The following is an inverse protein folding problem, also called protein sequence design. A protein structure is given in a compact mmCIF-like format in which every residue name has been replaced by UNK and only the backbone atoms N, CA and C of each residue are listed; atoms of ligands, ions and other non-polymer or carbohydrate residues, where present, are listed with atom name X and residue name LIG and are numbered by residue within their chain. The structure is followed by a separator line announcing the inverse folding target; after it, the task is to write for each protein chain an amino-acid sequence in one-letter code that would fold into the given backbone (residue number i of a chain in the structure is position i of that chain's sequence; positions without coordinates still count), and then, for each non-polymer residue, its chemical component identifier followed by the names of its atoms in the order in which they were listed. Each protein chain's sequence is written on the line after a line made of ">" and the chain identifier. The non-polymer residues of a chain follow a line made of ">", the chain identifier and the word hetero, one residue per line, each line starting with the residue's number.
data_IF_232778772712
#
_entry.id   IF_232778772712
#
_cell.length_a   1.000
_cell.length_b   1.000
_cell.length_c   1.000
_cell.angle_alpha   90.00
_cell.angle_beta   90.00
_cell.angle_gamma   90.00
#
_symmetry.space_group_name_H-M   'P 1'
#
loop_
_entity.id
_entity.type
_entity.pdbx_description
1 polymer ?
#
# COMPACT_ATOMS: atom_id res chain seq x y z
N UNK A 1 -50.28 48.67 25.78
CA UNK A 1 -48.94 48.28 25.85
C UNK A 1 -48.69 47.81 24.56
N UNK A 2 -47.71 48.10 24.03
CA UNK A 2 -46.68 47.82 22.46
C UNK A 2 -46.91 46.68 21.84
N UNK A 3 -46.67 46.83 20.89
CA UNK A 3 -46.24 45.45 19.64
C UNK A 3 -46.49 46.34 18.46
N UNK A 4 -44.95 46.94 18.57
CA UNK A 4 -44.24 47.99 17.33
C UNK A 4 -44.38 46.48 15.83
N UNK A 5 -44.57 47.08 14.45
CA UNK A 5 -44.20 45.92 13.74
C UNK A 5 -43.26 46.53 12.93
N UNK A 6 -41.68 45.99 12.70
CA UNK A 6 -40.77 46.65 12.27
C UNK A 6 -40.40 45.91 10.67
N UNK A 7 -40.69 46.19 9.82
CA UNK A 7 -39.82 46.47 8.68
C UNK A 7 -38.81 46.58 8.02
N UNK A 8 -37.71 45.32 8.32
CA UNK A 8 -36.35 45.18 7.98
C UNK A 8 -36.49 44.50 6.49
N UNK A 9 -35.53 45.56 5.76
CA UNK A 9 -35.22 45.58 4.20
C UNK A 9 -33.98 44.65 4.33
N UNK A 10 -33.97 43.36 3.82
CA UNK A 10 -32.90 42.46 4.04
C UNK A 10 -32.33 42.83 2.60
N UNK A 11 -31.44 44.13 2.58
CA UNK A 11 -30.72 44.21 1.36
C UNK A 11 -29.70 42.98 0.77
N UNK A 12 -29.94 43.19 -0.78
CA UNK A 12 -28.96 42.01 -1.43
C UNK A 12 -27.81 42.26 -1.52
N UNK A 13 -27.10 41.51 -0.93
CA UNK A 13 -25.28 41.53 -0.08
C UNK A 13 -25.24 40.94 -2.00
N UNK A 14 -24.97 41.51 -3.25
CA UNK A 14 -24.03 40.88 -4.34
C UNK A 14 -22.96 40.09 -3.82
N UNK A 15 -22.33 39.17 -3.77
CA UNK A 15 -21.60 38.39 -3.15
C UNK A 15 -20.99 38.09 -5.17
N UNK A 16 -19.78 38.98 -4.64
CA UNK A 16 -18.89 38.68 -6.12
C UNK A 16 -18.53 37.60 -6.49
N UNK A 17 -18.75 36.41 -6.75
CA UNK A 17 -18.49 35.49 -7.25
C UNK A 17 -17.38 35.44 -8.32
N UNK A 18 -16.05 36.29 -7.62
CA UNK A 18 -15.17 35.61 -8.30
C UNK A 18 -14.30 34.13 -8.24
N UNK A 19 -14.96 33.18 -9.09
CA UNK A 19 -14.68 31.69 -8.53
C UNK A 19 -13.16 31.73 -8.96
N UNK A 20 -12.68 31.56 -7.64
CA UNK A 20 -11.37 30.92 -7.81
C UNK A 20 -11.78 29.80 -7.91
N UNK A 21 -11.55 29.01 -9.35
CA UNK A 21 -11.56 27.45 -9.78
C UNK A 21 -10.16 26.84 -8.78
N UNK A 22 -9.89 26.66 -7.86
CA UNK A 22 -9.33 25.44 -7.41
C UNK A 22 -9.19 24.31 -8.06
N UNK A 23 -8.12 24.33 -8.38
CA UNK A 23 -7.35 22.75 -9.32
C UNK A 23 -7.97 21.46 -8.46
N UNK A 24 -8.64 20.81 -9.15
CA UNK A 24 -8.52 19.36 -8.79
C UNK A 24 -7.87 18.76 -8.48
N UNK A 25 -7.13 18.22 -7.60
CA UNK A 25 -5.83 17.00 -7.46
C UNK A 25 -6.25 16.08 -6.96
N UNK A 26 -6.04 15.24 -7.72
CA UNK A 26 -6.67 13.18 -7.41
C UNK A 26 -5.10 12.64 -7.11
N UNK A 27 -4.94 11.91 -6.12
CA UNK A 27 -4.49 10.73 -6.25
C UNK A 27 -4.76 9.31 -6.35
N UNK A 28 -4.39 8.65 -7.41
CA UNK A 28 -5.14 7.25 -7.07
C UNK A 28 -3.41 6.37 -7.41
N UNK A 29 -3.38 5.10 -7.15
CA UNK A 29 -2.43 4.25 -7.46
C UNK A 29 -2.75 2.83 -8.61
N UNK A 30 -2.05 2.38 -8.93
CA UNK A 30 -1.98 1.19 -9.94
C UNK A 30 -1.96 -0.09 -9.27
N UNK A 31 -2.49 -0.59 -8.18
CA UNK A 31 -3.09 -1.65 -7.74
C UNK A 31 -4.36 -1.85 -8.28
N UNK A 32 -4.69 -2.58 -9.54
CA UNK A 32 -4.74 -3.69 -9.40
C UNK A 32 -6.31 -3.73 -8.99
N UNK A 33 -7.63 -2.95 -9.51
CA UNK A 33 -8.87 -2.24 -9.56
C UNK A 33 -9.20 -2.21 -10.98
N UNK A 34 -10.49 -2.41 -11.08
CA UNK A 34 -10.74 -2.01 -12.24
C UNK A 34 -11.47 -0.30 -12.65
N UNK A 35 -11.24 0.06 -11.00
CA UNK A 35 -11.16 1.59 -11.25
C UNK A 35 -10.50 2.07 -10.19
N UNK A 36 -8.98 2.12 -10.48
CA UNK A 36 -8.13 2.29 -9.91
C UNK A 36 -8.22 3.88 -8.56
N UNK A 37 -9.40 4.85 -9.34
CA UNK A 37 -9.45 6.32 -9.29
C UNK A 37 -10.38 6.26 -7.56
N UNK A 38 -10.78 5.15 -7.31
CA UNK A 38 -11.92 4.95 -6.27
C UNK A 38 -11.17 4.86 -4.68
N UNK A 39 -9.68 4.76 -4.79
CA UNK A 39 -8.58 4.78 -3.32
C UNK A 39 -8.40 6.22 -2.91
N UNK A 40 -9.13 6.42 -1.50
CA UNK A 40 -9.59 7.53 -1.19
C UNK A 40 -8.83 7.41 0.60
N UNK A 41 -9.02 8.38 0.93
CA UNK A 41 -8.95 8.19 2.72
C UNK A 41 -9.75 6.95 3.30
N UNK A 42 -11.11 7.34 3.34
CA UNK A 42 -11.51 6.44 3.56
C UNK A 42 -11.75 4.71 3.01
N UNK A 43 -11.03 4.78 1.89
CA UNK A 43 -11.10 3.53 1.10
C UNK A 43 -10.15 3.47 0.52
N UNK A 44 -8.74 3.07 1.53
CA UNK A 44 -7.59 2.59 1.40
C UNK A 44 -6.50 2.06 0.62
N UNK A 45 -5.70 1.77 -0.30
CA UNK A 45 -5.36 1.04 -0.80
C UNK A 45 -4.26 0.17 0.30
N UNK A 46 -4.48 -1.15 -0.31
CA UNK A 46 -3.73 -2.23 0.55
C UNK A 46 -2.63 -2.88 0.44
N UNK A 47 -1.28 -2.28 0.07
CA UNK A 47 -0.20 -3.27 -0.54
C UNK A 47 0.73 -4.22 0.44
N UNK A 48 0.97 -4.98 -0.88
CA UNK A 48 1.69 -6.06 0.18
C UNK A 48 2.76 -5.94 0.12
N UNK A 49 3.79 -5.76 1.09
CA UNK A 49 5.64 -6.32 1.16
C UNK A 49 5.80 -6.88 -0.37
N UNK A 50 6.73 -6.18 -0.94
CA UNK A 50 7.58 -6.36 -2.31
C UNK A 50 6.55 -5.68 -3.56
N UNK A 51 5.41 -5.31 -3.39
CA UNK A 51 4.51 -4.80 -4.53
C UNK A 51 4.97 -3.12 -4.92
N UNK A 52 5.41 -3.01 -5.58
CA UNK A 52 5.78 -2.36 -6.26
C UNK A 52 4.23 -1.27 -6.85
N UNK A 53 4.16 -0.25 -6.06
CA UNK A 53 3.35 0.87 -6.05
C UNK A 53 3.45 1.68 -7.42
N UNK A 54 2.56 1.65 -8.27
CA UNK A 54 2.78 3.29 -9.15
C UNK A 54 1.41 4.24 -8.50
N UNK A 55 2.38 5.18 -8.04
CA UNK A 55 1.21 6.50 -7.87
C UNK A 55 1.07 7.06 -8.83
N UNK A 56 -0.18 7.85 -8.92
CA UNK A 56 -0.63 8.45 -10.23
C UNK A 56 -1.71 10.05 -9.34
N UNK A 57 -0.91 11.02 -9.99
CA UNK A 57 -1.84 11.93 -9.45
C UNK A 57 -2.29 13.36 -11.03
N UNK A 58 -3.90 13.23 -10.98
CA UNK A 58 -4.47 14.34 -11.82
C UNK A 58 -4.36 15.55 -11.49
N UNK A 59 -4.20 16.82 -11.99
CA UNK A 59 -4.26 17.78 -11.88
C UNK A 59 -5.76 18.80 -13.31
N UNK A 60 -6.67 19.15 -12.45
CA UNK A 60 -7.55 19.55 -13.44
C UNK A 60 -7.61 20.71 -12.95
N UNK A 61 -7.82 22.10 -13.94
CA UNK A 61 -7.12 21.76 -15.28
C UNK A 61 -5.56 21.91 -15.24
N UNK A 62 -5.16 21.42 -16.30
CA UNK A 62 -3.48 21.01 -16.44
C UNK A 62 -2.91 22.84 -16.07
N UNK A 63 -2.88 23.03 -15.17
CA UNK A 63 -2.07 24.42 -14.61
C UNK A 63 -0.91 24.16 -13.63
N UNK A 64 -0.60 22.95 -13.11
CA UNK A 64 0.67 23.06 -12.49
C UNK A 64 1.95 23.00 -13.26
N UNK A 65 3.01 23.32 -12.84
CA UNK A 65 3.86 23.13 -13.40
C UNK A 65 4.97 21.72 -13.13
N UNK A 66 4.65 21.02 -11.52
CA UNK A 66 4.94 20.28 -10.73
C UNK A 66 4.53 20.05 -9.63
N UNK A 67 4.64 18.87 -9.28
CA UNK A 67 3.85 18.09 -8.29
C UNK A 67 4.98 16.92 -7.40
N UNK A 68 4.66 17.58 -5.99
CA UNK A 68 5.15 16.83 -5.28
C UNK A 68 4.18 15.94 -4.24
N UNK A 69 4.74 14.54 -3.83
CA UNK A 69 4.01 13.75 -3.20
C UNK A 69 4.58 13.70 -1.99
N UNK A 70 4.02 13.90 -0.98
CA UNK A 70 4.49 13.64 0.39
C UNK A 70 4.20 12.31 1.30
N UNK A 71 4.67 11.94 2.22
CA UNK A 71 4.06 10.42 2.80
C UNK A 71 5.15 10.10 3.66
N UNK A 72 5.07 10.37 4.98
CA UNK A 72 5.71 10.04 6.20
C UNK A 72 6.96 10.90 6.59
N UNK A 73 6.88 12.26 5.74
CA UNK A 73 8.06 12.80 5.99
C UNK A 73 8.96 13.06 4.73
N UNK A 74 8.55 12.03 3.73
CA UNK A 74 9.47 11.67 2.77
C UNK A 74 8.90 12.87 1.54
N UNK A 75 9.25 13.38 0.55
CA UNK A 75 8.81 14.17 -0.47
C UNK A 75 9.61 13.65 -1.34
N UNK A 76 8.84 13.66 -2.78
CA UNK A 76 9.10 13.02 -3.81
C UNK A 76 8.50 14.12 -5.06
N UNK A 77 9.31 14.30 -5.84
CA UNK A 77 9.15 15.15 -7.09
C UNK A 77 8.98 14.28 -7.84
N UNK A 78 7.40 14.22 -8.36
CA UNK A 78 6.25 13.37 -9.42
C UNK A 78 6.82 14.00 -11.36
N UNK A 79 7.36 12.56 -12.07
CA UNK A 79 7.23 12.80 -13.14
C UNK A 79 6.08 13.05 -14.18
N UNK A 80 6.12 14.20 -14.98
CA UNK A 80 5.07 14.49 -15.86
C UNK A 80 4.55 13.40 -16.74
N UNK A 81 3.43 12.67 -17.15
CA UNK A 81 3.26 11.37 -18.11
C UNK A 81 2.44 12.01 -18.97
N UNK A 82 1.29 12.87 -18.95
CA UNK A 82 0.64 13.50 -19.60
C UNK A 82 -0.02 14.86 -18.80
N UNK A 83 -0.83 15.21 -19.97
CA UNK A 83 -1.30 16.48 -19.56
C UNK A 83 -2.13 16.45 -18.50
N UNK A 84 -2.09 17.23 -17.84
CA UNK A 84 -2.65 17.41 -15.88
C UNK A 84 -1.92 16.06 -15.31
N UNK A 85 -1.45 14.83 -15.93
CA UNK A 85 -0.91 13.81 -15.18
C UNK A 85 0.20 13.33 -14.77
N UNK A 86 0.44 12.52 -13.76
CA UNK A 86 1.82 12.70 -12.90
C UNK A 86 1.98 11.34 -12.30
N UNK A 87 3.61 11.09 -12.12
CA UNK A 87 3.96 9.58 -12.03
C UNK A 87 5.02 9.81 -10.79
N UNK A 88 4.98 8.70 -9.91
CA UNK A 88 5.90 7.94 -8.87
C UNK A 88 6.11 6.41 -8.89
N UNK A 89 6.85 5.91 -8.67
CA UNK A 89 6.37 4.42 -8.39
C UNK A 89 7.71 3.88 -7.02
N UNK A 90 7.08 2.87 -6.35
CA UNK A 90 8.02 3.10 -5.01
C UNK A 90 7.63 1.29 -5.09
N UNK A 91 8.42 0.91 -4.67
CA UNK A 91 8.67 -0.51 -3.91
C UNK A 91 8.64 -0.92 -2.56
N UNK A 92 7.11 -1.71 -2.01
CA UNK A 92 6.88 -2.20 -0.98
C UNK A 92 7.83 -2.41 -0.13
N UNK A 93 8.78 -2.20 1.05
CA UNK A 93 9.79 -2.87 1.60
C UNK A 93 9.15 -3.01 2.75
N UNK A 94 9.95 -4.39 3.73
CA UNK A 94 9.97 -4.96 4.98
C UNK A 94 9.72 -3.91 6.44
N UNK A 95 10.93 -2.69 5.83
CA UNK A 95 10.62 -1.59 6.83
C UNK A 95 8.99 -0.93 6.91
N UNK A 96 8.28 -0.98 5.56
CA UNK A 96 6.58 -0.65 5.61
C UNK A 96 5.75 -1.25 6.29
N UNK A 97 6.26 -2.72 6.77
CA UNK A 97 5.72 -3.75 7.33
C UNK A 97 4.25 -3.34 8.70
N UNK A 98 2.99 -3.08 8.59
CA UNK A 98 1.74 -3.11 9.11
C UNK A 98 1.64 -1.21 9.14
N UNK A 99 2.50 -0.42 8.37
CA UNK A 99 2.34 0.84 8.48
C UNK A 99 1.49 1.50 7.56
N UNK A 100 0.38 2.65 8.17
CA UNK A 100 -0.16 3.24 6.88
C UNK A 100 0.25 4.36 6.86
N UNK A 101 0.48 4.74 5.29
CA UNK A 101 0.93 6.31 5.20
C UNK A 101 -0.16 6.99 4.61
N UNK A 102 -0.26 8.27 4.89
CA UNK A 102 -1.38 9.39 4.49
C UNK A 102 -0.44 9.75 3.35
N UNK A 103 -0.74 9.63 1.72
CA UNK A 103 -0.50 10.07 0.69
C UNK A 103 -1.14 11.79 0.25
N UNK A 104 0.17 12.80 0.58
CA UNK A 104 -0.82 13.92 0.26
C UNK A 104 0.03 14.17 -0.95
N UNK A 105 -0.93 14.61 -2.37
CA UNK A 105 -0.14 15.39 -3.72
C UNK A 105 -0.48 16.84 -3.51
N UNK A 106 0.98 17.55 -3.68
CA UNK A 106 0.35 19.02 -3.77
C UNK A 106 1.04 19.64 -4.88
N UNK A 107 0.10 20.18 -5.69
CA UNK A 107 0.48 20.81 -7.43
C UNK A 107 0.76 21.98 -7.10
N UNK A 108 1.82 22.53 -7.97
CA UNK A 108 2.43 23.97 -7.71
C UNK A 108 2.25 24.60 -8.97
N UNK A 109 1.87 26.12 -9.20
CA UNK A 109 2.60 26.88 -10.48
C UNK A 109 3.87 27.48 -10.11
N UNK A 110 5.37 27.84 -10.96
CA UNK A 110 6.11 28.01 -10.74
C UNK A 110 5.84 29.55 -10.94
N UNK A 111 6.40 30.29 -9.79
CA UNK A 111 6.68 31.26 -10.06
C UNK A 111 8.22 32.07 -10.53
N UNK A 112 8.54 31.00 -11.38
CA UNK A 112 10.00 31.38 -11.57
C UNK A 112 11.39 29.49 -11.86
N UNK A 113 12.22 30.11 -10.73
CA UNK A 113 12.88 28.71 -10.71
C UNK A 113 11.60 27.86 -9.03
N UNK A 114 11.45 26.59 -9.82
CA UNK A 114 10.73 25.71 -8.45
C UNK A 114 11.55 25.59 -7.32
N UNK A 115 10.51 25.97 -6.19
CA UNK A 115 10.89 25.83 -4.70
C UNK A 115 11.83 24.60 -4.61
N UNK A 116 10.72 23.47 -5.24
CA UNK A 116 10.90 22.17 -4.91
C UNK A 116 12.26 21.48 -6.21
N UNK A 117 12.80 21.04 -5.94
CA UNK A 117 14.47 20.33 -6.99
C UNK A 117 14.72 19.07 -6.62
N UNK A 118 15.20 18.60 -6.93
CA UNK A 118 16.09 17.20 -6.62
C UNK A 118 17.52 17.60 -6.81
N UNK A 119 17.95 16.97 -6.01
CA UNK A 119 19.67 16.98 -5.43
C UNK A 119 19.96 15.09 -5.26
N UNK A 120 20.42 14.73 -6.51
CA UNK A 120 20.55 13.02 -5.90
C UNK A 120 19.21 12.72 -6.37
N UNK A 121 19.06 11.56 -5.24
CA UNK A 121 17.73 10.93 -4.10
C UNK A 121 16.91 11.46 -3.52
N UNK A 122 17.14 13.03 -3.28
CA UNK A 122 16.99 13.53 -2.29
C UNK A 122 15.96 15.18 -2.79
N UNK A 123 14.61 14.98 -2.41
CA UNK A 123 14.08 16.25 -2.56
C UNK A 123 14.38 17.65 -1.97
N UNK A 124 14.22 18.53 -2.29
CA UNK A 124 15.17 19.39 -1.59
C UNK A 124 14.17 20.59 -1.75
N UNK A 125 13.31 21.21 -0.41
CA UNK A 125 12.36 22.51 -0.72
C UNK A 125 13.62 23.90 -0.53
N UNK A 126 13.40 24.41 -1.48
CA UNK A 126 14.55 25.97 -1.09
C UNK A 126 14.09 27.02 -0.49
N UNK A 127 12.50 27.08 -0.39
CA UNK A 127 11.78 28.00 0.31
C UNK A 127 12.07 29.61 0.12
N UNK A 128 11.56 29.92 -1.02
CA UNK A 128 12.05 31.39 -1.12
C UNK A 128 10.93 32.38 -0.44
N UNK A 129 11.48 33.49 -0.19
CA UNK A 129 10.32 34.36 0.71
C UNK A 129 10.04 35.13 0.08
N UNK A 130 10.24 35.66 -1.32
CA UNK A 130 10.29 36.78 -1.99
C UNK A 130 9.28 36.64 -2.95
N UNK A 131 9.40 35.14 -3.87
CA UNK A 131 8.02 34.54 -4.52
C UNK A 131 7.82 33.36 -4.56
N UNK A 132 7.35 32.52 -3.39
CA UNK A 132 7.20 31.34 -3.38
C UNK A 132 6.38 30.92 -4.54
N UNK A 133 6.25 29.69 -5.04
CA UNK A 133 5.32 28.72 -5.90
C UNK A 133 3.78 28.76 -5.47
N UNK A 134 3.00 29.15 -6.47
CA UNK A 134 1.65 28.89 -6.03
C UNK A 134 1.29 27.60 -6.01
N UNK A 135 0.27 27.04 -4.73
CA UNK A 135 -0.46 26.02 -4.65
C UNK A 135 -1.60 25.98 -5.28
N UNK A 136 -1.92 25.00 -6.36
CA UNK A 136 -2.86 25.09 -7.32
C UNK A 136 -3.95 24.49 -6.22
N UNK A 137 -3.56 23.36 -6.06
CA UNK A 137 -4.33 22.32 -5.61
C UNK A 137 -3.65 21.26 -4.20
N UNK A 138 -4.42 20.29 -4.12
CA UNK A 138 -3.96 18.96 -3.26
C UNK A 138 -4.91 18.17 -3.35
N UNK A 139 -4.79 17.28 -3.47
CA UNK A 139 -5.26 15.56 -3.07
C UNK A 139 -4.17 14.72 -2.07
N UNK A 140 -5.32 13.66 -1.31
CA UNK A 140 -4.79 13.01 -0.51
C UNK A 140 -5.56 11.37 -0.99
N UNK A 141 -4.76 10.42 -0.36
CA UNK A 141 -4.88 9.09 -0.36
C UNK A 141 -4.20 8.32 1.06
N UNK A 142 -4.74 6.86 1.32
CA UNK A 142 -3.89 6.06 2.19
C UNK A 142 -3.93 5.17 1.72
N UNK A 143 -2.68 4.50 2.18
CA UNK A 143 -1.82 3.44 1.78
C UNK A 143 -1.58 2.29 2.91
N UNK A 144 -2.11 1.08 3.14
CA UNK A 144 -1.97 0.32 4.39
C UNK A 144 -1.34 -0.89 4.05
N UNK A 145 -0.15 -0.62 4.19
CA UNK A 145 0.99 -1.81 4.17
C UNK A 145 0.89 -3.29 4.94
N UNK A 146 0.76 -4.32 4.26
CA UNK A 146 0.72 -5.54 4.99
C UNK A 146 1.52 -6.70 4.68
N UNK A 147 1.62 -7.48 5.16
CA UNK A 147 2.36 -8.85 5.19
C UNK A 147 1.46 -9.81 5.40
N UNK A 148 1.38 -10.93 4.32
CA UNK A 148 0.04 -12.26 4.68
C UNK A 148 1.30 -12.98 5.70
N UNK A 149 0.34 -13.82 5.91
CA UNK A 149 1.15 -14.94 6.95
C UNK A 149 0.58 -16.15 6.75
N UNK A 150 1.10 -17.44 6.56
CA UNK A 150 1.42 -18.55 6.74
C UNK A 150 1.32 -19.36 7.56
N UNK A 151 0.83 -19.43 8.78
CA UNK A 151 0.59 -20.25 10.06
C UNK A 151 -0.22 -21.75 9.62
N UNK A 152 0.50 -23.11 10.29
CA UNK A 152 0.15 -24.39 10.08
C UNK A 152 0.27 -25.40 11.10
N UNK A 153 -0.64 -25.35 11.98
CA UNK A 153 -0.57 -26.05 12.67
C UNK A 153 -0.48 -27.87 12.56
N UNK A 154 -0.05 -28.24 13.13
CA UNK A 154 0.20 -30.22 12.64
C UNK A 154 0.64 -30.90 14.00
N UNK A 155 -0.22 -32.05 14.41
CA UNK A 155 0.16 -32.92 15.34
C UNK A 155 0.96 -34.11 14.27
N UNK A 156 2.28 -35.23 15.11
CA UNK A 156 2.89 -36.13 14.59
C UNK A 156 1.94 -37.55 15.39
N UNK A 157 2.10 -39.32 14.70
CA UNK A 157 0.85 -39.99 15.33
C UNK A 157 1.47 -40.45 16.33
N UNK A 158 3.07 -40.41 16.34
CA UNK A 158 3.38 -40.78 17.42
C UNK A 158 3.93 -39.91 18.69
N UNK A 159 3.41 -38.60 18.20
CA UNK A 159 4.52 -37.07 18.93
C UNK A 159 5.69 -36.92 18.94
N UNK A 160 6.72 -37.79 18.30
CA UNK A 160 8.19 -37.45 18.14
C UNK A 160 8.13 -36.02 17.49
N UNK A 161 9.25 -35.29 16.89
CA UNK A 161 9.36 -34.31 15.72
C UNK A 161 9.84 -34.81 14.33
N UNK A 162 9.08 -34.09 13.43
CA UNK A 162 8.82 -34.53 12.26
C UNK A 162 10.67 -34.01 12.00
N UNK A 163 11.13 -34.86 10.69
CA UNK A 163 12.29 -34.06 9.65
C UNK A 163 11.71 -33.08 9.19
N UNK A 164 12.13 -32.06 9.65
CA UNK A 164 11.59 -30.45 8.74
C UNK A 164 12.38 -30.37 7.71
N UNK A 165 13.53 -31.39 7.36
CA UNK A 165 14.22 -30.65 5.68
C UNK A 165 13.49 -31.84 4.43
N UNK A 166 12.47 -32.85 5.22
CA UNK A 166 11.26 -33.15 4.49
C UNK A 166 10.38 -32.45 3.95
N UNK A 167 10.26 -31.21 4.23
CA UNK A 167 9.21 -30.42 4.92
C UNK A 167 8.81 -29.66 3.80
N UNK A 168 7.86 -29.60 2.35
CA UNK A 168 7.54 -28.44 1.68
C UNK A 168 6.02 -27.99 1.43
N UNK A 169 6.45 -26.62 1.67
CA UNK A 169 4.99 -25.41 1.67
C UNK A 169 4.82 -25.28 0.04
N UNK A 170 3.73 -25.71 -0.67
CA UNK A 170 3.10 -25.18 -1.65
C UNK A 170 2.38 -23.92 -1.67
N UNK A 171 2.63 -23.32 -2.86
CA UNK A 171 1.64 -21.98 -2.55
C UNK A 171 1.57 -21.65 -3.90
N UNK A 172 0.10 -21.44 -3.87
CA UNK A 172 -0.30 -22.07 -5.38
C UNK A 172 -1.00 -20.28 -5.84
N UNK A 173 0.16 -19.41 -6.77
CA UNK A 173 -0.10 -18.59 -7.11
C UNK A 173 -1.02 -18.06 -8.26
N UNK A 174 -0.94 -16.65 -8.62
CA UNK A 174 -1.86 -16.25 -9.60
C UNK A 174 -2.60 -16.92 -10.88
N UNK A 175 -1.13 -17.12 -11.19
CA UNK A 175 -1.30 -17.60 -12.83
C UNK A 175 -0.99 -19.13 -12.86
N UNK A 176 -1.33 -19.85 -11.38
CA UNK A 176 -1.71 -21.53 -11.83
C UNK A 176 -0.01 -22.21 -11.25
N UNK A 177 0.69 -21.17 -11.56
CA UNK A 177 2.06 -21.71 -11.35
C UNK A 177 2.32 -21.84 -9.45
N UNK A 178 2.97 -22.88 -9.16
CA UNK A 178 3.18 -23.93 -7.87
C UNK A 178 4.58 -23.41 -7.39
N UNK A 179 4.54 -22.51 -6.11
CA UNK A 179 5.68 -21.88 -5.55
C UNK A 179 6.02 -22.76 -4.69
N UNK A 180 7.45 -23.72 -4.63
CA UNK A 180 7.44 -24.94 -3.29
C UNK A 180 8.63 -24.15 -2.55
N UNK A 181 8.21 -24.44 -1.57
CA UNK A 181 9.03 -23.53 -0.28
C UNK A 181 9.40 -24.40 0.80
N UNK A 182 10.92 -24.64 0.90
CA UNK A 182 11.28 -25.93 1.69
C UNK A 182 11.74 -25.32 2.96
N UNK A 183 12.31 -26.05 4.47
CA UNK A 183 12.69 -25.45 5.39
C UNK A 183 13.71 -24.34 5.18
N UNK A 184 13.47 -22.92 5.94
CA UNK A 184 14.39 -21.99 5.68
C UNK A 184 16.06 -22.08 6.45
N UNK A 185 17.04 -22.22 5.80
CA UNK A 185 18.41 -21.95 6.46
C UNK A 185 19.12 -20.72 6.07
N UNK A 186 20.41 -20.63 6.55
CA UNK A 186 21.08 -19.64 6.37
C UNK A 186 21.72 -18.96 4.89
N UNK A 187 21.05 -18.15 4.21
CA UNK A 187 21.45 -17.73 2.81
C UNK A 187 20.10 -18.00 2.49
N UNK A 188 18.87 -18.99 2.40
CA UNK A 188 17.94 -19.63 2.18
C UNK A 188 16.41 -19.17 2.95
N UNK A 189 15.39 -18.40 1.91
CA UNK A 189 14.40 -17.71 2.70
C UNK A 189 13.90 -19.01 2.52
N UNK A 190 13.20 -18.85 3.82
CA UNK A 190 12.09 -20.82 3.71
C UNK A 190 10.77 -20.44 4.66
N UNK A 191 10.04 -21.56 5.24
CA UNK A 191 9.22 -21.74 5.90
C UNK A 191 10.11 -22.07 7.74
N UNK A 192 9.78 -21.18 8.27
CA UNK A 192 9.93 -21.79 9.89
C UNK A 192 9.64 -22.69 10.39
N UNK A 193 9.78 -24.15 10.88
CA UNK A 193 9.07 -24.93 12.27
C UNK A 193 9.61 -24.58 13.50
N UNK A 194 7.96 -24.04 13.97
CA UNK A 194 8.27 -23.76 15.81
C UNK A 194 8.39 -25.25 16.00
N UNK A 195 9.57 -24.83 17.84
CA UNK A 195 9.06 -26.24 18.41
C UNK A 195 7.66 -26.54 18.97
N UNK A 196 8.00 -27.79 19.72
CA UNK A 196 6.69 -28.49 19.81
C UNK A 196 5.89 -27.29 21.46
N UNK A 197 4.98 -27.33 21.36
CA UNK A 197 3.64 -26.96 21.98
C UNK A 197 3.35 -27.53 23.01
N UNK A 198 2.69 -27.53 24.46
CA UNK A 198 2.49 -28.06 25.90
C UNK A 198 1.26 -28.88 25.40
N UNK A 199 0.48 -28.70 24.24
CA UNK A 199 -0.46 -29.47 24.09
C UNK A 199 0.33 -30.52 23.04
N UNK A 200 1.58 -30.64 22.22
CA UNK A 200 2.88 -31.66 21.94
C UNK A 200 2.00 -31.31 20.17
N UNK A 201 1.63 -30.70 19.82
CA UNK A 201 1.57 -29.39 18.41
C UNK A 201 3.03 -28.74 18.02
N UNK A 202 3.04 -29.18 16.73
CA UNK A 202 3.88 -28.34 16.02
C UNK A 202 3.25 -26.90 15.19
N UNK A 203 4.28 -25.76 15.06
CA UNK A 203 3.69 -24.58 14.07
C UNK A 203 4.44 -24.54 13.25
N UNK A 204 3.88 -24.80 12.15
CA UNK A 204 4.99 -24.28 10.93
C UNK A 204 4.62 -22.39 10.43
N UNK A 205 5.52 -21.65 10.35
CA UNK A 205 5.56 -20.48 9.99
C UNK A 205 6.01 -20.18 8.49
N UNK A 206 5.23 -19.18 7.76
CA UNK A 206 5.56 -18.34 6.42
C UNK A 206 5.31 -17.25 5.93
N UNK A 207 6.39 -16.20 5.88
CA UNK A 207 5.55 -14.80 5.05
C UNK A 207 6.18 -14.73 3.87
N UNK A 208 4.94 -15.03 3.16
CA UNK A 208 4.94 -15.13 1.23
C UNK A 208 5.29 -13.28 0.63
N UNK A 209 6.04 -13.39 -0.16
CA UNK A 209 6.22 -11.84 -1.08
C UNK A 209 4.64 -12.02 -1.73
N UNK A 210 4.81 -10.86 -2.41
CA UNK A 210 3.36 -10.23 -3.32
C UNK A 210 3.70 -11.27 -4.28
N UNK A 211 4.95 -11.56 -5.10
CA UNK A 211 4.35 -12.33 -6.17
C UNK A 211 4.27 -13.83 -6.16
N UNK A 212 4.16 -14.01 -4.47
CA UNK A 212 3.67 -15.52 -4.24
C UNK A 212 2.11 -16.36 -3.85
N UNK A 213 1.72 -14.60 -3.81
CA UNK A 213 0.14 -14.46 -3.16
C UNK A 213 -0.74 -14.25 -4.76
N UNK A 214 -2.23 -14.82 -5.00
CA UNK A 214 -2.93 -14.35 -5.45
C UNK A 214 -3.97 -13.21 -4.93
N UNK A 215 -3.64 -11.73 -5.25
CA UNK A 215 -4.01 -11.03 -4.15
C UNK A 215 -5.67 -10.33 -4.99
N UNK A 216 -5.95 -10.60 -5.94
CA UNK A 216 -7.05 -10.61 -6.33
C UNK A 216 -8.51 -11.56 -5.58
N UNK A 217 -7.97 -12.96 -4.55
CA UNK A 217 -8.31 -13.58 -4.47
C UNK A 217 -8.05 -14.60 -3.31
N UNK A 218 -8.53 -15.89 -2.96
CA UNK A 218 -7.39 -16.45 -1.65
C UNK A 218 -6.56 -17.54 -2.44
N UNK A 219 -5.18 -17.43 -2.06
CA UNK A 219 -4.35 -18.07 -2.00
C UNK A 219 -4.69 -19.50 -1.62
N UNK A 220 -4.22 -20.52 -2.45
CA UNK A 220 -4.05 -21.41 -1.57
C UNK A 220 -2.81 -22.07 -0.64
N UNK A 221 -2.40 -22.64 -0.25
CA UNK A 221 -1.35 -23.57 0.22
C UNK A 221 -1.37 -24.30 0.65
N UNK A 222 -0.43 -25.47 0.64
CA UNK A 222 -0.60 -26.93 1.45
C UNK A 222 1.09 -27.25 1.96
N UNK A 223 1.12 -27.65 3.32
CA UNK A 223 1.98 -28.27 3.47
C UNK A 223 2.14 -29.19 3.49
N UNK A 224 3.54 -30.63 3.42
CA UNK A 224 3.49 -31.48 3.79
C UNK A 224 4.88 -31.62 4.39
N UNK A 225 5.02 -33.04 5.20
CA UNK A 225 6.11 -33.15 6.14
C UNK A 225 5.91 -35.32 6.75
N UNK A 226 6.96 -35.86 6.15
CA UNK A 226 7.22 -37.41 6.48
C UNK A 226 6.24 -37.45 8.29
N UNK A 227 5.43 -38.19 8.15
CA UNK A 227 5.31 -38.59 9.54
C UNK A 227 5.92 -39.82 10.11
N UNK A 228 6.75 -39.41 11.80
CA UNK A 228 7.78 -39.83 11.91
C UNK A 228 7.28 -41.67 12.68
N UNK A 229 5.81 -41.47 12.56
CA UNK A 229 4.84 -42.10 13.42
C UNK A 229 4.46 -43.80 12.41
N UNK A 230 3.96 -42.89 10.74
CA UNK A 230 3.77 -43.61 10.01
C UNK A 230 4.59 -44.24 8.49
N UNK A 231 5.56 -43.02 8.58
CA UNK A 231 5.98 -42.91 7.57
C UNK A 231 5.09 -41.93 6.17
N UNK A 232 4.22 -42.02 5.95
CA UNK A 232 2.97 -41.53 5.60
C UNK A 232 3.43 -39.59 5.64
N UNK A 233 3.03 -39.27 4.66
CA UNK A 233 3.20 -37.16 4.96
C UNK A 233 2.20 -37.08 5.38
N UNK A 234 2.16 -36.09 6.18
CA UNK A 234 1.17 -35.21 6.84
C UNK A 234 0.69 -34.26 5.65
N UNK A 235 -0.16 -34.18 5.90
CA UNK A 235 -0.85 -32.89 4.48
C UNK A 235 -1.73 -31.68 5.31
N UNK A 236 -1.55 -30.89 5.21
CA UNK A 236 -2.05 -29.95 5.83
C UNK A 236 -2.53 -28.60 4.50
N UNK A 237 -3.52 -28.18 4.01
CA UNK A 237 -4.25 -27.35 3.60
C UNK A 237 -4.82 -26.27 3.78
N UNK A 238 -4.90 -25.21 3.60
CA UNK A 238 -5.24 -23.67 4.09
C UNK A 238 -5.44 -23.02 3.02
N UNK A 239 -6.21 -21.62 3.00
CA UNK A 239 -6.74 -20.67 2.19
C UNK A 239 -6.34 -19.44 3.01
N UNK A 240 -5.30 -18.44 2.48
CA UNK A 240 -4.91 -17.31 3.05
C UNK A 240 -5.98 -16.28 2.17
N UNK A 241 -6.45 -14.81 2.52
CA UNK A 241 -7.19 -14.03 1.95
C UNK A 241 -6.40 -12.93 2.12
N UNK A 242 -6.25 -12.52 1.27
CA UNK A 242 -5.74 -10.65 1.01
C UNK A 242 -6.79 -9.85 1.72
N UNK A 243 -6.46 -8.52 2.33
CA UNK A 243 -7.82 -7.57 2.62
C UNK A 243 -8.13 -6.97 1.36
#
# INVERSE_FOLDING_TARGET
>A
MTAKIEFVISGLIAVCLTGCSVSQVRVWTNSDSDNPRLYTVQSPHYAHIGQKVDFRVTVSPDVADYVVLNFDGREELLTKVGPGEYGFSWTIDLSCRGRTYMIEARAYRSAGRPDYYREGDQVINRGRDDLPDELVGRGVSRLDCYQSRVTVELKTSNGQEPDWSGGQLEIFGPNGEVRKVGLGRPGYYGFTALGRDARGWYTIFYEPLYDQICWMSRTRIVFSVPDPGTGNPIVCEQWISTP
#
